data_IF_872883694758
#
_entry.id   IF_872883694758
#
_cell.length_a   1.000
_cell.length_b   1.000
_cell.length_c   1.000
_cell.angle_alpha   90.00
_cell.angle_beta   90.00
_cell.angle_gamma   90.00
#
_symmetry.space_group_name_H-M   'P 1'
#
loop_
_entity.id
_entity.type
_entity.pdbx_description
1 polymer ?
#
# COMPACT_ATOMS: atom_id res chain seq x y z
N UNK A 1 8.86 -7.72 4.85
CA UNK A 1 7.40 -7.81 5.55
C UNK A 1 7.71 -5.89 6.54
N UNK A 2 8.66 -5.74 6.42
CA UNK A 2 8.40 -4.17 7.44
C UNK A 2 7.41 -3.16 6.12
N UNK A 3 8.02 -3.15 5.25
CA UNK A 3 7.21 -2.48 3.99
C UNK A 3 5.82 -2.65 3.96
N UNK A 4 5.14 -3.93 3.91
CA UNK A 4 4.11 -3.88 3.97
C UNK A 4 3.49 -3.37 5.78
N UNK A 5 4.08 -3.53 6.69
CA UNK A 5 3.88 -3.37 7.80
C UNK A 5 3.51 -1.72 8.00
N UNK A 6 4.68 -0.91 7.47
CA UNK A 6 4.66 0.51 7.71
C UNK A 6 3.73 0.82 6.98
N UNK A 7 3.29 0.67 5.46
CA UNK A 7 2.31 0.85 4.35
C UNK A 7 1.04 0.90 5.33
N UNK A 8 0.77 -0.27 5.96
CA UNK A 8 -0.87 -0.81 6.33
C UNK A 8 -0.70 0.31 7.79
N UNK A 9 0.23 -0.02 8.56
CA UNK A 9 0.23 1.47 9.71
C UNK A 9 0.13 2.46 9.05
N UNK A 10 0.22 3.27 8.11
CA UNK A 10 0.45 4.57 7.64
C UNK A 10 -1.40 4.75 7.47
N UNK A 11 -1.93 3.50 6.42
CA UNK A 11 -3.13 3.49 6.22
C UNK A 11 -4.18 3.53 6.94
N UNK A 12 -3.80 3.12 8.33
CA UNK A 12 -4.93 2.84 9.51
C UNK A 12 -4.70 4.30 9.72
N UNK A 13 -3.78 4.95 10.13
CA UNK A 13 -3.45 5.93 10.95
C UNK A 13 -3.59 7.24 10.79
N UNK A 14 -3.53 7.39 9.37
CA UNK A 14 -3.79 9.09 9.01
C UNK A 14 -4.25 9.20 7.60
N UNK A 15 -4.94 10.23 7.51
CA UNK A 15 -5.74 11.15 6.70
C UNK A 15 -4.87 11.04 5.43
N UNK A 16 -5.18 10.82 3.86
CA UNK A 16 -4.13 11.01 3.18
C UNK A 16 -5.21 12.46 1.72
N UNK A 17 -4.59 13.01 1.37
CA UNK A 17 -4.64 13.90 0.12
C UNK A 17 -4.10 12.98 -0.70
N UNK A 18 -5.07 12.79 -2.02
CA UNK A 18 -4.72 11.80 -2.87
C UNK A 18 -3.69 12.76 -4.17
N UNK A 19 -4.05 13.63 -4.06
CA UNK A 19 -2.92 14.69 -5.09
C UNK A 19 -1.33 14.57 -4.45
N UNK A 20 -1.71 15.14 -3.06
CA UNK A 20 -0.30 15.19 -2.96
C UNK A 20 0.18 13.36 -3.02
N UNK A 21 -0.71 12.60 -2.66
CA UNK A 21 0.09 11.18 -2.41
C UNK A 21 0.29 10.73 -4.08
N UNK A 22 -0.50 11.30 -4.95
CA UNK A 22 0.16 10.53 -6.29
C UNK A 22 1.36 11.21 -6.52
N UNK A 23 1.28 12.85 -6.28
CA UNK A 23 2.74 13.49 -6.76
C UNK A 23 3.79 13.05 -6.20
N UNK A 24 3.73 12.57 -4.57
CA UNK A 24 5.14 11.44 -4.06
C UNK A 24 5.20 10.29 -4.28
N UNK A 25 4.22 9.82 -5.22
CA UNK A 25 4.43 8.27 -6.07
C UNK A 25 5.17 8.50 -6.85
N UNK A 26 4.84 9.79 -7.61
CA UNK A 26 5.24 10.15 -8.95
C UNK A 26 6.88 10.12 -8.76
N UNK A 27 7.01 11.10 -8.20
CA UNK A 27 8.51 12.01 -7.56
C UNK A 27 9.51 10.24 -7.45
N UNK A 28 8.67 9.73 -6.28
CA UNK A 28 9.69 8.46 -5.63
C UNK A 28 9.83 7.52 -7.06
N UNK A 29 9.35 7.39 -7.95
CA UNK A 29 9.55 6.50 -9.16
C UNK A 29 10.58 7.14 -9.87
N UNK A 30 10.08 8.60 -10.53
CA UNK A 30 11.15 8.96 -11.02
C UNK A 30 12.63 9.39 -10.49
N UNK A 31 13.01 9.01 -9.22
CA UNK A 31 14.18 9.42 -8.52
C UNK A 31 14.66 7.78 -8.53
N UNK A 32 13.89 7.23 -8.57
CA UNK A 32 14.47 5.71 -8.88
C UNK A 32 14.43 4.93 -10.02
N UNK A 33 14.60 5.81 -11.10
CA UNK A 33 14.70 5.79 -12.21
C UNK A 33 14.64 3.81 -12.91
N UNK A 34 13.20 4.12 -12.00
CA UNK A 34 12.22 2.99 -12.31
C UNK A 34 11.23 3.17 -12.57
N UNK A 35 10.59 2.04 -14.29
CA UNK A 35 8.87 2.36 -14.67
C UNK A 35 8.80 1.23 -13.43
N UNK A 36 7.43 1.66 -12.95
CA UNK A 36 6.53 0.64 -12.47
C UNK A 36 5.40 0.76 -13.14
N UNK A 37 5.03 -0.38 -12.79
CA UNK A 37 3.56 -1.18 -14.17
C UNK A 37 2.31 -1.43 -12.97
N UNK A 38 1.26 -1.20 -13.53
CA UNK A 38 -0.09 -1.71 -12.81
C UNK A 38 -0.01 -3.09 -12.60
N UNK A 39 0.59 -4.00 -13.63
CA UNK A 39 0.80 -5.33 -13.60
C UNK A 39 1.43 -5.48 -12.09
N UNK A 40 2.80 -4.95 -12.28
CA UNK A 40 3.65 -5.55 -11.00
C UNK A 40 2.92 -4.98 -9.39
N UNK A 41 2.19 -4.25 -9.39
CA UNK A 41 1.51 -3.79 -8.35
C UNK A 41 0.66 -4.49 -8.32
N UNK A 42 -0.41 -5.64 -8.96
CA UNK A 42 -0.81 -6.31 -9.12
C UNK A 42 -0.88 -7.39 -8.44
N UNK A 43 0.75 -7.70 -9.01
CA UNK A 43 1.24 -9.42 -8.99
C UNK A 43 1.78 -9.24 -7.65
N UNK A 44 2.13 -8.06 -7.02
CA UNK A 44 2.55 -7.51 -5.22
C UNK A 44 1.09 -8.04 -4.76
N UNK A 45 0.34 -7.67 -5.07
CA UNK A 45 -0.87 -7.91 -4.04
C UNK A 45 -1.84 -9.48 -4.31
N UNK A 46 -1.66 -9.82 -4.72
CA UNK A 46 -1.68 -11.35 -5.24
C UNK A 46 -1.18 -12.50 -3.79
N UNK A 47 0.16 -11.73 -3.86
CA UNK A 47 0.59 -12.34 -2.81
C UNK A 47 -0.26 -12.71 -1.44
N UNK A 48 -1.20 -11.72 -1.17
CA UNK A 48 -2.63 -12.40 -0.02
C UNK A 48 -2.57 -13.78 0.31
N UNK A 49 -2.89 -14.26 -0.91
CA UNK A 49 -2.85 -16.15 -0.29
C UNK A 49 -1.94 -16.92 -0.80
N UNK A 50 -0.75 -15.97 -0.83
CA UNK A 50 1.33 -17.06 -0.67
C UNK A 50 1.04 -17.41 0.75
N UNK A 51 0.93 -18.47 0.73
CA UNK A 51 1.40 -19.55 2.22
C UNK A 51 2.83 -19.13 2.49
N UNK A 52 4.07 -18.93 1.70
CA UNK A 52 5.20 -18.70 2.56
C UNK A 52 5.33 -17.31 2.77
N UNK A 53 4.67 -16.01 2.28
CA UNK A 53 4.33 -14.97 2.54
C UNK A 53 3.70 -14.64 3.68
N UNK A 54 2.65 -15.96 4.24
CA UNK A 54 1.80 -15.47 5.60
C UNK A 54 2.87 -15.99 5.77
N UNK A 55 3.56 -16.57 5.87
CA UNK A 55 4.41 -17.61 7.36
C UNK A 55 5.58 -16.60 7.52
N UNK A 56 6.26 -15.88 6.35
CA UNK A 56 6.98 -15.02 7.27
C UNK A 56 6.18 -13.62 7.23
N UNK A 57 5.07 -13.13 7.30
CA UNK A 57 4.32 -12.03 7.69
C UNK A 57 4.48 -12.78 9.60
N UNK A 58 4.19 -14.18 9.84
CA UNK A 58 3.56 -14.39 10.86
C UNK A 58 5.20 -14.21 11.61
N UNK A 59 5.95 -14.28 11.31
CA UNK A 59 7.04 -14.63 11.84
C UNK A 59 7.76 -13.24 12.01
N UNK A 60 7.41 -12.48 11.18
CA UNK A 60 8.12 -10.96 11.31
C UNK A 60 7.08 -9.96 12.61
N UNK A 61 5.55 -10.68 12.37
CA UNK A 61 5.17 -9.98 13.57
C UNK A 61 5.78 -10.45 15.12
N UNK A 62 5.85 -11.88 15.07
CA UNK A 62 6.11 -12.31 16.22
C UNK A 62 7.61 -11.43 16.62
N UNK A 63 8.66 -11.04 15.68
CA UNK A 63 9.74 -10.64 16.27
C UNK A 63 9.46 -9.36 16.48
N UNK A 64 8.33 -8.45 15.47
CA UNK A 64 8.30 -7.40 16.32
C UNK A 64 7.42 -7.25 17.83
N UNK A 65 7.29 -8.30 18.56
CA UNK A 65 6.47 -8.47 19.42
C UNK A 65 5.17 -7.44 19.18
N UNK A 66 3.92 -7.67 17.86
CA UNK A 66 3.32 -6.16 17.90
C UNK A 66 2.05 -7.07 17.65
N UNK A 67 0.46 -6.86 17.89
CA UNK A 67 -0.65 -7.11 17.21
C UNK A 67 -1.06 -6.31 16.35
N UNK A 68 -1.47 -7.19 15.21
CA UNK A 68 -1.90 -6.78 13.82
C UNK A 68 -2.33 -7.62 12.61
N UNK A 69 -3.20 -7.65 11.98
CA UNK A 69 -4.26 -8.31 11.55
C UNK A 69 -3.35 -9.10 10.50
N UNK A 70 -4.15 -10.38 10.21
CA UNK A 70 -3.24 -11.65 9.23
C UNK A 70 -2.95 -10.97 8.07
N UNK A 71 -1.81 -11.60 7.36
CA UNK A 71 -1.40 -10.50 6.07
C UNK A 71 -2.29 -10.56 4.62
N UNK A 72 -3.26 -11.48 4.58
CA UNK A 72 -4.09 -11.02 3.10
C UNK A 72 -5.18 -9.52 3.77
N UNK A 73 -5.58 -9.35 5.19
CA UNK A 73 -5.88 -8.07 5.40
C UNK A 73 -5.68 -7.02 5.39
N UNK A 74 -4.03 -7.31 5.68
CA UNK A 74 -2.95 -6.50 5.44
C UNK A 74 -2.55 -5.94 3.87
N UNK A 75 -2.77 -6.67 3.04
CA UNK A 75 -2.52 -6.65 1.54
C UNK A 75 -3.76 -5.88 1.04
N UNK A 76 -4.73 -6.25 1.65
CA UNK A 76 -6.33 -5.80 1.32
C UNK A 76 -6.46 -4.32 1.24
N UNK A 77 -6.24 -4.03 2.51
CA UNK A 77 -5.66 -2.40 3.33
C UNK A 77 -4.81 -1.55 2.07
N UNK A 78 -3.95 -2.36 2.04
CA UNK A 78 -2.77 -1.98 1.19
C UNK A 78 -3.26 -1.43 0.07
N UNK A 79 -4.20 -2.16 -0.65
CA UNK A 79 -4.70 -1.95 -2.01
C UNK A 79 -5.57 -0.93 -2.44
N UNK A 80 -6.83 -0.73 -1.59
CA UNK A 80 -7.60 0.25 -1.13
C UNK A 80 -6.86 1.53 -1.02
N UNK A 81 -6.13 1.68 -0.31
CA UNK A 81 -5.53 2.75 0.14
C UNK A 81 -4.31 3.19 -1.41
N UNK A 82 -3.67 2.41 -1.67
CA UNK A 82 -2.45 2.72 -2.84
C UNK A 82 -3.05 2.51 -3.95
N UNK A 83 -4.09 1.68 -4.82
CA UNK A 83 -5.08 1.08 -5.90
C UNK A 83 -4.91 2.41 -7.03
N UNK A 84 -5.49 3.22 -6.54
CA UNK A 84 -6.38 4.41 -7.21
C UNK A 84 -4.75 5.43 -7.56
N UNK A 85 -4.32 6.26 -6.18
CA UNK A 85 -3.19 7.24 -6.60
C UNK A 85 -1.90 6.28 -7.00
N UNK A 86 -1.58 5.14 -7.57
CA UNK A 86 -0.53 4.74 -7.72
C UNK A 86 -0.85 4.51 -9.36
N UNK A 87 -1.99 4.05 -9.66
CA UNK A 87 -2.56 4.14 -11.20
C UNK A 87 -2.39 5.71 -11.86
N UNK A 88 -2.76 6.40 -11.07
CA UNK A 88 -2.99 8.12 -11.41
C UNK A 88 -1.43 8.44 -11.40
N UNK A 89 -0.95 7.80 -10.80
CA UNK A 89 0.72 8.24 -10.62
C UNK A 89 1.23 7.74 -12.50
N UNK A 90 1.04 6.66 -12.56
CA UNK A 90 1.67 5.81 -13.69
C UNK A 90 1.53 6.75 -14.80
N UNK A 91 0.04 6.81 -14.58
CA UNK A 91 -0.55 7.27 -16.22
C UNK A 91 -0.57 9.07 -16.08
N UNK A 92 0.42 9.64 -15.37
CA UNK A 92 0.52 10.67 -15.29
C UNK A 92 -0.82 11.75 -15.39
N UNK A 93 -1.56 11.49 -14.35
CA UNK A 93 -2.92 11.88 -14.14
C UNK A 93 -2.84 12.78 -12.14
N UNK A 94 -3.95 12.97 -12.25
CA UNK A 94 -4.08 14.01 -10.34
C UNK A 94 -5.23 12.58 -10.24
N UNK A 95 -5.08 12.06 -9.28
CA UNK A 95 -6.14 12.04 -7.99
C UNK A 95 -6.76 12.45 -7.09
N UNK A 96 -8.22 13.29 -7.03
CA UNK A 96 -8.50 14.01 -6.00
C UNK A 96 -9.47 13.43 -4.99
N UNK A 97 -8.88 12.24 -4.79
CA UNK A 97 -9.71 11.85 -3.43
C UNK A 97 -9.37 12.32 -2.43
N UNK A 98 -9.94 12.04 -1.30
CA UNK A 98 -9.16 12.00 0.20
C UNK A 98 -9.53 10.53 0.75
N UNK A 99 -8.53 10.11 1.84
CA UNK A 99 -8.42 9.05 2.36
C UNK A 99 -9.09 9.09 3.99
N UNK A 100 -10.04 8.58 4.03
CA UNK A 100 -10.20 8.53 5.20
C UNK A 100 -9.62 7.39 6.19
N UNK A 101 -8.87 7.57 6.63
CA UNK A 101 -8.02 5.81 7.49
C UNK A 101 -9.13 5.43 8.35
N UNK A 102 -10.35 6.25 9.03
CA UNK A 102 -11.09 5.85 10.00
C UNK A 102 -11.73 4.90 9.41
N UNK A 103 -12.48 5.59 7.71
CA UNK A 103 -13.30 4.49 7.27
C UNK A 103 -12.48 3.44 6.10
N UNK A 104 -11.31 3.51 6.42
CA UNK A 104 -10.34 2.82 5.55
C UNK A 104 -10.79 2.90 3.75
N UNK A 105 -11.46 4.55 3.55
CA UNK A 105 -11.34 4.47 1.73
C UNK A 105 -11.62 5.72 1.87
N UNK A 106 -11.40 5.93 0.06
CA UNK A 106 -11.57 6.90 -0.37
C UNK A 106 -12.83 7.92 -0.66
N UNK A 107 -12.93 9.35 0.06
CA UNK A 107 -13.84 9.80 -0.25
C UNK A 107 -13.83 10.58 -1.18
#
# INVERSE_FOLDING_TARGET
MKDYYDLYYIANNFDFDGSVLTEALRKTFANRERSFTLEQFNQVMSFADDAFMQKKWKAFIRKINTKTDDYSIVLKAIRNFLEHPFAAAIENKTFAGHWSAANSKWI
#
